data_IF_822908927182
#
_entry.id   IF_822908927182
#
_cell.length_a   1.000
_cell.length_b   1.000
_cell.length_c   1.000
_cell.angle_alpha   90.00
_cell.angle_beta   90.00
_cell.angle_gamma   90.00
#
_symmetry.space_group_name_H-M   'P 1'
#
loop_
_entity.id
_entity.type
_entity.pdbx_description
1 polymer ?
#
# COMPACT_ATOMS: atom_id res chain seq x y z
N UNK A 1 0.65 -8.33 -18.41
CA UNK A 1 -0.28 -7.53 -18.62
C UNK A 1 -1.07 -8.69 -18.44
N UNK A 2 -2.23 -9.27 -18.93
CA UNK A 2 -3.13 -10.51 -18.34
C UNK A 2 -3.03 -10.88 -17.09
N UNK A 3 -1.89 -11.76 -17.03
CA UNK A 3 -1.38 -12.82 -16.29
C UNK A 3 -1.16 -11.73 -14.94
N UNK A 4 -0.27 -10.27 -15.21
CA UNK A 4 -0.26 -9.33 -14.20
C UNK A 4 -1.39 -9.00 -12.89
N UNK A 5 -2.16 -8.77 -13.73
CA UNK A 5 -3.85 -8.92 -13.62
C UNK A 5 -4.43 -9.71 -12.69
N UNK A 6 -4.25 -10.98 -13.50
CA UNK A 6 -4.96 -11.96 -12.97
C UNK A 6 -4.11 -12.05 -11.21
N UNK A 7 -3.14 -12.09 -11.34
CA UNK A 7 -2.48 -12.07 -9.93
C UNK A 7 -2.55 -11.16 -8.75
N UNK A 8 -2.68 -9.81 -9.49
CA UNK A 8 -2.98 -8.56 -8.99
C UNK A 8 -4.78 -9.01 -7.94
N UNK A 9 -5.64 -9.78 -8.62
CA UNK A 9 -6.82 -9.73 -8.52
C UNK A 9 -6.18 -10.86 -7.13
N UNK A 10 -5.91 -11.86 -7.38
CA UNK A 10 -5.66 -13.11 -6.53
C UNK A 10 -5.33 -12.65 -4.99
N UNK A 11 -4.02 -12.39 -5.35
CA UNK A 11 -3.80 -11.17 -4.01
C UNK A 11 -4.74 -9.76 -3.01
N UNK A 12 -5.28 -9.46 -3.66
CA UNK A 12 -5.68 -8.50 -3.06
C UNK A 12 -7.62 -8.88 -2.79
N UNK A 13 -7.52 -10.12 -3.23
CA UNK A 13 -8.74 -11.04 -2.66
C UNK A 13 -8.64 -11.88 -1.59
N UNK A 14 -7.19 -12.32 -1.73
CA UNK A 14 -7.00 -13.13 -0.64
C UNK A 14 -7.00 -12.20 0.54
N UNK A 15 -6.13 -11.24 0.75
CA UNK A 15 -5.92 -9.93 1.28
C UNK A 15 -7.34 -9.76 2.42
N UNK A 16 -8.04 -9.13 1.24
CA UNK A 16 -9.70 -8.64 1.74
C UNK A 16 -10.66 -9.58 2.32
N UNK A 17 -10.36 -11.02 1.73
CA UNK A 17 -11.06 -12.06 2.69
C UNK A 17 -10.16 -12.22 3.97
N UNK A 18 -9.39 -12.41 4.14
CA UNK A 18 -8.21 -12.71 4.99
C UNK A 18 -9.22 -11.48 6.80
N UNK A 19 -8.65 -9.90 5.99
CA UNK A 19 -8.95 -8.81 6.56
C UNK A 19 -10.60 -9.01 6.93
N UNK A 20 -11.16 -10.06 6.53
CA UNK A 20 -12.77 -9.59 6.83
C UNK A 20 -13.27 -10.78 7.52
N UNK A 21 -12.61 -12.21 7.78
CA UNK A 21 -13.30 -13.26 8.02
C UNK A 21 -12.67 -13.31 9.88
N UNK A 22 -11.16 -12.59 10.13
CA UNK A 22 -10.79 -11.87 11.51
C UNK A 22 -10.99 -13.14 12.44
N UNK A 23 -10.85 -14.37 11.69
CA UNK A 23 -10.48 -16.39 12.43
C UNK A 23 -9.44 -17.03 11.29
N UNK A 24 -9.02 -17.72 11.83
CA UNK A 24 -8.10 -18.74 11.77
C UNK A 24 -9.43 -19.47 10.46
N UNK A 25 -8.45 -19.63 9.20
CA UNK A 25 -9.27 -19.76 8.32
C UNK A 25 -8.29 -21.00 7.18
N UNK A 26 -8.77 -22.43 7.01
CA UNK A 26 -7.85 -23.57 6.22
C UNK A 26 -7.60 -23.06 4.74
N UNK A 27 -6.86 -24.04 4.35
CA UNK A 27 -6.08 -23.64 2.46
C UNK A 27 -7.59 -23.92 2.11
N UNK A 28 -8.45 -24.86 2.69
CA UNK A 28 -9.65 -25.41 1.85
C UNK A 28 -10.55 -24.55 1.30
N UNK A 29 -10.95 -23.21 2.74
CA UNK A 29 -11.42 -22.42 2.62
C UNK A 29 -11.29 -21.43 1.79
N UNK A 30 -9.65 -20.87 1.97
CA UNK A 30 -9.05 -19.97 0.91
C UNK A 30 -9.79 -20.51 -0.80
N UNK A 31 -9.54 -21.57 -0.98
CA UNK A 31 -9.13 -21.89 -2.08
C UNK A 31 -10.86 -21.64 -2.55
N UNK A 32 -11.53 -21.97 -1.88
CA UNK A 32 -13.53 -21.94 -2.48
C UNK A 32 -13.74 -20.34 -2.63
N UNK A 33 -13.30 -19.66 -1.60
CA UNK A 33 -14.07 -18.29 -1.40
C UNK A 33 -13.04 -16.87 -1.57
N UNK A 34 -12.05 -17.02 -2.34
CA UNK A 34 -10.93 -16.20 -2.48
C UNK A 34 -10.57 -16.44 -4.23
N UNK A 35 -11.66 -15.29 -4.71
CA UNK A 35 -11.48 -14.79 -6.25
C UNK A 35 -10.04 -14.94 -7.30
N UNK A 36 -10.16 -16.34 -8.21
CA UNK A 36 -8.93 -16.37 -8.76
C UNK A 36 -8.15 -17.71 -8.04
N UNK A 37 -8.73 -18.13 -7.08
CA UNK A 37 -8.31 -19.64 -6.58
C UNK A 37 -9.37 -20.39 -6.87
N UNK A 38 -10.92 -20.02 -6.51
CA UNK A 38 -11.80 -20.90 -6.94
C UNK A 38 -11.63 -21.43 -8.33
N UNK A 39 -12.05 -22.62 -8.64
CA UNK A 39 -11.30 -23.75 -9.66
C UNK A 39 -10.19 -24.60 -9.93
N UNK A 40 -9.92 -23.66 -9.20
CA UNK A 40 -7.95 -24.57 -9.08
C UNK A 40 -7.80 -26.08 -8.54
N UNK A 41 -7.36 -26.62 -8.89
CA UNK A 41 -7.39 -28.33 -8.81
C UNK A 41 -6.09 -27.68 -7.76
N UNK A 42 -6.10 -28.69 -6.48
CA UNK A 42 -5.06 -28.55 -5.28
C UNK A 42 -3.71 -28.52 -5.30
N UNK A 43 -3.06 -29.27 -6.42
CA UNK A 43 -1.90 -28.61 -6.69
C UNK A 43 -1.51 -27.22 -7.51
N UNK A 44 -2.39 -27.01 -8.14
CA UNK A 44 -2.38 -25.45 -9.00
C UNK A 44 -2.78 -24.52 -7.80
N UNK A 45 -3.57 -24.31 -7.41
CA UNK A 45 -3.88 -23.97 -5.98
C UNK A 45 -2.74 -23.97 -4.74
N UNK A 46 -2.04 -25.09 -4.12
CA UNK A 46 -0.96 -24.90 -3.62
C UNK A 46 0.34 -23.66 -4.25
N UNK A 47 0.90 -23.97 -5.23
CA UNK A 47 1.78 -23.62 -6.36
C UNK A 47 1.45 -21.74 -6.19
N UNK A 48 0.08 -21.45 -6.48
CA UNK A 48 0.11 -20.23 -6.60
C UNK A 48 -0.18 -19.73 -5.21
N UNK A 49 -0.57 -20.38 -3.94
CA UNK A 49 -0.74 -19.82 -2.86
C UNK A 49 0.21 -19.03 -2.31
N UNK A 50 1.08 -20.10 -2.32
CA UNK A 50 2.38 -20.08 -1.84
C UNK A 50 3.58 -19.67 -2.10
N UNK A 51 3.16 -19.03 -3.42
CA UNK A 51 4.07 -17.96 -4.07
C UNK A 51 3.56 -16.65 -3.98
N UNK A 52 2.25 -16.52 -4.09
CA UNK A 52 1.71 -15.50 -3.20
C UNK A 52 1.34 -14.45 -2.37
N UNK A 53 1.73 -15.67 -1.41
CA UNK A 53 2.45 -15.44 -0.16
C UNK A 53 3.77 -15.13 0.19
N UNK A 54 4.25 -15.65 -0.39
CA UNK A 54 6.09 -15.21 -0.49
C UNK A 54 6.02 -13.98 -1.28
N UNK A 55 5.22 -13.08 -1.83
CA UNK A 55 5.45 -12.13 -2.77
C UNK A 55 4.49 -11.00 -1.61
N UNK A 56 3.34 -11.66 -1.05
CA UNK A 56 2.58 -10.13 0.08
C UNK A 56 3.91 -10.19 1.26
N UNK A 57 4.36 -11.30 1.54
CA UNK A 57 5.68 -11.19 2.49
C UNK A 57 6.96 -10.58 2.02
N UNK A 58 7.09 -10.56 1.14
CA UNK A 58 8.17 -9.40 0.77
C UNK A 58 7.91 -8.21 0.63
N UNK A 59 6.45 -8.03 0.70
CA UNK A 59 5.64 -6.58 0.53
C UNK A 59 5.89 -6.03 2.11
N UNK A 60 5.92 -6.89 3.09
CA UNK A 60 5.71 -6.37 4.60
C UNK A 60 4.28 -7.20 4.92
N UNK A 61 3.79 -7.96 4.10
CA UNK A 61 2.27 -8.18 4.58
C UNK A 61 2.29 -10.20 4.95
N UNK A 62 2.71 -10.15 6.07
CA UNK A 62 2.91 -11.38 6.41
C UNK A 62 1.48 -12.52 7.68
N UNK A 63 1.46 -13.15 6.68
CA UNK A 63 0.46 -13.80 6.70
C UNK A 63 0.40 -15.36 8.24
N UNK A 64 -0.14 -14.72 9.19
CA UNK A 64 0.22 -15.61 10.43
C UNK A 64 -0.31 -17.20 10.10
N UNK A 65 0.41 -18.21 10.26
CA UNK A 65 0.41 -19.65 10.07
C UNK A 65 -0.03 -20.12 11.47
N UNK A 66 -0.88 -20.82 11.80
CA UNK A 66 -1.07 -21.57 13.37
C UNK A 66 -1.19 -22.66 12.27
N UNK A 67 -0.62 -24.25 13.41
CA UNK A 67 -0.20 -25.55 12.86
C UNK A 67 -0.97 -25.71 14.42
N UNK A 68 -2.06 -27.05 13.92
CA UNK A 68 -2.37 -27.40 15.43
C UNK A 68 -1.34 -28.37 16.12
N UNK A 69 -1.14 -28.50 17.30
CA UNK A 69 -0.16 -29.00 18.00
C UNK A 69 -0.19 -30.36 18.09
N UNK A 70 -1.33 -31.15 18.26
CA UNK A 70 -1.71 -32.37 18.03
C UNK A 70 -1.38 -33.28 16.42
N UNK A 71 -0.53 -33.59 16.50
CA UNK A 71 0.21 -34.44 15.28
C UNK A 71 -0.41 -35.35 14.34
N UNK A 72 -1.81 -35.15 14.65
CA UNK A 72 -2.72 -35.74 12.75
C UNK A 72 -2.41 -34.57 12.24
N UNK A 73 -2.88 -34.84 11.24
CA UNK A 73 -2.33 -34.22 9.35
C UNK A 73 -3.35 -32.97 9.29
N UNK A 74 -3.69 -31.98 10.40
CA UNK A 74 -4.74 -31.05 10.42
C UNK A 74 -3.97 -29.92 9.40
N UNK A 75 -4.70 -29.16 8.70
CA UNK A 75 -4.43 -28.29 7.74
C UNK A 75 -3.89 -26.85 8.73
N UNK A 76 -2.73 -26.59 8.12
CA UNK A 76 -2.60 -25.14 8.24
C UNK A 76 -4.18 -24.20 8.37
N UNK A 77 -3.56 -23.11 9.35
CA UNK A 77 -4.77 -22.32 9.61
C UNK A 77 -3.65 -21.16 9.24
N UNK A 78 -4.28 -20.13 8.35
CA UNK A 78 -4.13 -18.76 8.02
C UNK A 78 -5.14 -17.09 8.78
N UNK A 79 -4.40 -16.78 8.96
CA UNK A 79 -4.76 -15.50 9.60
C UNK A 79 -3.83 -14.20 8.90
N UNK A 80 -4.75 -13.22 8.62
CA UNK A 80 -4.14 -11.63 8.28
C UNK A 80 -4.32 -10.50 9.76
N UNK A 81 -3.26 -11.12 10.72
CA UNK A 81 -3.62 -9.60 11.78
C UNK A 81 -3.75 -8.16 10.99
N UNK A 82 -4.16 -7.43 11.59
CA UNK A 82 -4.12 -6.02 11.01
C UNK A 82 -2.97 -5.26 11.30
N UNK A 83 -2.37 -5.74 12.62
CA UNK A 83 -0.95 -4.94 12.69
C UNK A 83 -0.08 -5.44 11.57
N UNK A 84 -0.16 -6.42 10.51
CA UNK A 84 0.83 -7.43 9.82
C UNK A 84 0.07 -6.64 8.48
N UNK A 85 -1.02 -5.78 8.02
CA UNK A 85 -1.51 -5.12 7.04
C UNK A 85 -1.36 -3.61 7.44
N UNK A 86 -1.64 -2.93 8.52
CA UNK A 86 -1.40 -1.19 8.50
C UNK A 86 -0.22 -1.22 8.72
N UNK A 87 -0.10 -0.17 8.39
CA UNK A 87 1.28 0.35 8.61
C UNK A 87 0.79 1.12 9.94
N UNK A 88 1.98 1.22 10.19
CA UNK A 88 1.63 1.72 11.69
C UNK A 88 1.71 3.67 11.41
N UNK A 89 0.61 4.12 12.87
CA UNK A 89 0.44 5.61 12.56
C UNK A 89 1.47 6.32 12.23
N UNK A 90 1.35 7.27 11.19
CA UNK A 90 2.56 8.31 10.92
C UNK A 90 1.99 9.62 11.53
N UNK A 91 3.13 10.23 12.23
CA UNK A 91 2.86 11.67 12.75
C UNK A 91 3.61 12.24 11.99
N UNK A 92 2.82 13.57 11.32
CA UNK A 92 3.79 14.63 10.53
C UNK A 92 3.84 15.58 11.52
N UNK A 93 5.04 16.38 11.46
CA UNK A 93 5.19 17.25 12.22
C UNK A 93 4.65 18.52 11.09
N UNK A 94 4.38 19.94 11.54
CA UNK A 94 3.72 20.69 10.38
C UNK A 94 4.90 21.37 9.58
N UNK A 95 6.51 21.46 9.82
CA UNK A 95 7.20 21.35 9.08
C UNK A 95 7.52 20.61 7.55
N UNK A 96 7.18 19.05 8.33
CA UNK A 96 6.68 17.90 6.99
C UNK A 96 5.84 17.67 6.14
N UNK A 97 4.69 18.19 7.02
CA UNK A 97 3.47 18.44 6.42
C UNK A 97 3.69 19.65 5.36
N UNK A 98 4.24 20.61 5.15
CA UNK A 98 4.17 21.90 4.83
C UNK A 98 5.40 21.42 3.81
N UNK A 99 6.25 20.52 3.73
CA UNK A 99 7.24 19.77 2.88
C UNK A 99 6.34 19.24 1.83
N UNK A 100 5.85 18.10 2.47
CA UNK A 100 4.70 17.44 1.61
C UNK A 100 3.87 18.01 0.55
N UNK A 101 3.07 19.26 1.12
CA UNK A 101 2.26 20.09 0.11
C UNK A 101 3.10 20.90 -0.91
N UNK A 102 4.26 21.46 -0.38
CA UNK A 102 5.25 22.21 -1.42
C UNK A 102 5.69 21.14 -2.27
N UNK A 103 5.97 19.95 -1.88
CA UNK A 103 6.15 19.08 -2.95
C UNK A 103 5.32 18.75 -4.03
N UNK A 104 3.98 18.33 -3.58
CA UNK A 104 2.88 18.04 -4.32
C UNK A 104 2.24 19.64 -5.30
N UNK A 105 2.56 20.74 -4.73
CA UNK A 105 2.78 22.10 -5.25
C UNK A 105 3.65 21.52 -6.91
N UNK A 106 4.73 21.52 -6.29
CA UNK A 106 5.76 21.56 -7.22
C UNK A 106 5.28 20.34 -8.58
N UNK A 107 4.81 19.50 -8.14
CA UNK A 107 4.96 18.36 -8.90
C UNK A 107 3.55 17.88 -9.82
N UNK A 108 3.00 19.09 -9.56
CA UNK A 108 1.31 19.20 -9.62
C UNK A 108 1.95 18.78 -11.37
N UNK A 109 0.45 18.06 -12.02
CA UNK A 109 0.50 17.37 -13.58
C UNK A 109 1.57 16.72 -13.90
N UNK A 110 2.56 16.63 -13.01
CA UNK A 110 3.51 15.32 -13.24
C UNK A 110 3.81 14.44 -12.41
N UNK A 111 2.88 14.45 -11.17
CA UNK A 111 3.03 13.23 -10.54
C UNK A 111 1.67 12.53 -10.39
N UNK A 112 1.69 11.09 -10.71
CA UNK A 112 0.75 10.33 -11.20
C UNK A 112 0.17 9.94 -9.94
N UNK A 113 0.33 10.51 -8.63
CA UNK A 113 -0.31 9.79 -7.31
C UNK A 113 -1.00 11.22 -6.49
N UNK A 114 -0.84 12.45 -7.37
CA UNK A 114 -1.17 13.91 -6.89
C UNK A 114 -2.37 13.95 -6.11
N UNK A 115 -3.92 12.94 -6.81
CA UNK A 115 -4.86 13.31 -6.13
C UNK A 115 -4.79 12.38 -4.98
N UNK A 116 -4.47 11.38 -4.67
CA UNK A 116 -4.56 10.74 -3.75
C UNK A 116 -3.64 10.67 -2.55
N UNK A 117 -2.30 11.52 -2.75
CA UNK A 117 -1.81 12.46 -1.99
C UNK A 117 -1.94 14.05 -0.95
N UNK A 118 -3.18 14.66 -1.64
CA UNK A 118 -3.87 15.74 -2.11
C UNK A 118 -5.21 15.19 -0.88
N UNK A 119 -5.63 13.43 -1.03
CA UNK A 119 -7.00 14.09 -0.21
C UNK A 119 -5.91 13.01 1.06
N UNK A 120 -4.90 12.56 1.02
CA UNK A 120 -4.33 12.22 2.28
C UNK A 120 -3.87 13.00 3.09
N UNK A 121 -3.50 14.23 2.61
CA UNK A 121 -2.61 15.75 3.25
C UNK A 121 -3.91 16.22 3.77
N UNK A 122 -5.08 15.90 3.26
CA UNK A 122 -6.57 16.77 3.78
C UNK A 122 -6.66 15.77 4.73
N UNK A 123 -6.87 14.43 4.88
CA UNK A 123 -6.87 13.50 5.91
C UNK A 123 -6.35 14.03 7.53
N UNK A 124 -4.68 14.14 6.98
CA UNK A 124 -3.94 14.54 8.41
C UNK A 124 -4.06 15.69 8.46
N UNK A 125 -4.62 16.94 7.93
CA UNK A 125 -4.23 17.91 8.10
C UNK A 125 -6.12 18.48 9.26
N UNK A 126 -7.15 17.27 9.28
CA UNK A 126 -8.28 17.22 9.60
C UNK A 126 -7.92 17.30 11.54
N UNK A 127 -8.09 18.99 11.89
CA UNK A 127 -7.78 18.66 13.47
C UNK A 127 -6.48 19.77 13.85
N UNK A 128 -6.19 20.25 12.74
CA UNK A 128 -4.61 20.91 12.57
C UNK A 128 -4.54 22.14 11.81
N UNK A 129 -4.34 23.41 12.90
CA UNK A 129 -4.55 24.42 11.65
C UNK A 129 -3.22 24.65 10.82
N UNK A 130 -4.25 25.17 9.44
CA UNK A 130 -3.22 25.15 8.35
C UNK A 130 -2.08 25.91 8.71
N UNK A 131 -0.54 25.35 9.05
CA UNK A 131 0.23 26.22 8.94
C UNK A 131 0.84 27.35 8.39
N UNK A 132 0.10 27.04 6.82
CA UNK A 132 -0.11 27.99 5.94
C UNK A 132 -0.88 29.08 5.76
N UNK A 133 -1.53 29.15 7.12
CA UNK A 133 -2.58 30.48 7.31
C UNK A 133 -1.89 31.34 8.29
N UNK A 134 -0.99 30.76 9.24
CA UNK A 134 -0.35 31.59 9.96
C UNK A 134 0.39 33.32 9.30
N UNK A 135 -0.23 34.37 9.87
CA UNK A 135 0.27 35.65 9.50
C UNK A 135 1.64 35.68 9.13
N UNK A 136 2.92 34.58 9.25
CA UNK A 136 3.96 34.99 9.05
C UNK A 136 4.38 35.18 7.81
N UNK A 137 4.58 36.15 7.09
CA UNK A 137 4.96 35.60 5.24
C UNK A 137 6.53 34.78 5.47
N UNK A 138 6.38 33.73 4.37
CA UNK A 138 7.60 33.36 4.38
C UNK A 138 7.63 32.96 2.60
N UNK A 139 7.86 34.26 2.02
CA UNK A 139 7.84 34.04 0.35
C UNK A 139 8.79 33.24 0.36
N UNK A 140 8.93 32.21 -0.58
CA UNK A 140 10.03 31.35 -0.88
C UNK A 140 10.31 31.84 -2.13
N UNK A 141 11.43 32.69 -2.51
CA UNK A 141 11.95 33.19 -3.53
C UNK A 141 12.97 32.01 -4.07
N UNK A 142 12.27 31.11 -5.21
CA UNK A 142 13.14 29.90 -5.99
C UNK A 142 14.03 30.94 -7.28
N UNK A 143 15.43 31.15 -7.12
CA UNK A 143 16.49 31.53 -7.72
C UNK A 143 16.63 30.45 -8.79
N UNK A 144 16.41 30.36 -9.69
CA UNK A 144 16.06 29.62 -10.75
C UNK A 144 17.40 30.37 -11.21
N UNK A 145 18.90 29.82 -10.93
CA UNK A 145 19.76 30.21 -11.81
C UNK A 145 19.91 29.42 -13.18
N UNK A 146 19.23 29.89 -13.99
CA UNK A 146 19.72 29.46 -15.48
C UNK A 146 20.97 29.78 -15.75
N UNK A 147 22.12 28.84 -15.68
CA UNK A 147 22.93 28.73 -16.02
C UNK A 147 23.16 29.45 -17.78
N UNK A 148 24.11 29.93 -17.73
CA UNK A 148 24.38 31.24 -19.20
C UNK A 148 24.67 29.69 -19.72
N UNK A 149 24.15 29.62 -21.28
CA UNK A 149 23.95 29.40 -22.41
C UNK A 149 24.06 30.09 -23.62
N UNK A 150 25.49 31.34 -24.37
CA UNK A 150 24.75 32.07 -25.13
C UNK A 150 24.16 31.36 -26.25
N UNK A 151 23.54 31.56 -27.72
CA UNK A 151 23.52 31.71 -28.69
C UNK A 151 23.15 32.73 -29.47
N UNK A 152 24.31 33.54 -29.82
CA UNK A 152 24.13 34.30 -31.21
C UNK A 152 23.57 34.27 -32.17
N UNK A 153 22.41 35.00 -32.40
CA UNK A 153 21.69 35.13 -33.82
C UNK A 153 22.25 36.45 -34.85
N UNK A 154 22.81 35.11 -36.01
CA UNK A 154 22.42 35.86 -36.85
C UNK A 154 21.52 35.47 -38.05
#
# INVERSE_FOLDING_TARGET
MAKDTEKLIRQLSLISFLMAERRPITATEIRQEVEGYAGMNEDAFARRFYADRAELESLGIELKVDKPVDGHYEAENYTLPPENFYLPAIEFSDSELGALRTALSLLDGEFAYAEPLRLALQQLSWGKPSPLNAPEEHSVALAVTAGAGGRELS
#
